data_IF_520127021217
#
_entry.id   IF_520127021217
#
_cell.length_a   1.000
_cell.length_b   1.000
_cell.length_c   1.000
_cell.angle_alpha   90.00
_cell.angle_beta   90.00
_cell.angle_gamma   90.00
#
_symmetry.space_group_name_H-M   'P 1'
#
loop_
_entity.id
_entity.type
_entity.pdbx_description
1 polymer ?
#
# COMPACT_ATOMS: atom_id res chain seq x y z
N UNK A 1 19.48 -2.62 2.68
CA UNK A 1 19.47 -1.41 2.32
C UNK A 1 18.55 -1.01 0.48
N UNK A 2 19.17 -2.59 -0.21
CA UNK A 2 18.73 -2.49 -1.12
C UNK A 2 17.24 -2.91 -1.76
N UNK A 3 16.82 -3.56 -0.59
CA UNK A 3 15.34 -3.88 -0.87
C UNK A 3 14.43 -2.73 -1.29
N UNK A 4 12.86 -3.32 -1.99
CA UNK A 4 11.85 -2.21 -2.19
C UNK A 4 11.29 -1.73 -0.70
N UNK A 5 10.07 -0.93 -1.86
CA UNK A 5 9.19 -0.24 0.03
C UNK A 5 7.66 0.07 -0.74
N UNK A 6 7.24 -0.58 0.18
CA UNK A 6 5.69 -0.17 0.02
C UNK A 6 5.57 0.23 1.15
N UNK A 7 5.11 1.70 1.61
CA UNK A 7 4.63 2.47 2.37
C UNK A 7 3.24 3.22 2.34
N UNK A 8 2.97 2.82 3.81
CA UNK A 8 0.80 3.97 3.73
C UNK A 8 1.83 4.24 5.36
N UNK A 9 1.50 5.08 5.50
CA UNK A 9 1.36 6.15 7.01
C UNK A 9 1.34 7.23 6.69
N UNK A 10 1.08 8.44 7.75
CA UNK A 10 0.56 9.69 8.12
C UNK A 10 2.05 10.35 7.35
N UNK A 11 2.03 11.46 6.69
CA UNK A 11 2.85 12.63 6.20
C UNK A 11 3.75 13.35 7.65
N UNK A 12 2.87 14.13 8.56
CA UNK A 12 3.15 14.24 9.49
C UNK A 12 4.38 13.49 10.62
N UNK A 13 4.42 13.94 12.23
CA UNK A 13 5.16 13.02 13.11
C UNK A 13 4.03 11.99 13.88
N UNK A 14 4.08 11.03 14.16
CA UNK A 14 2.83 9.88 14.36
C UNK A 14 3.83 9.20 15.88
N UNK A 15 3.31 8.67 16.47
CA UNK A 15 3.25 7.37 17.35
C UNK A 15 2.19 5.91 16.01
N UNK A 16 2.81 5.20 16.16
CA UNK A 16 2.20 3.71 15.85
C UNK A 16 1.86 2.47 16.67
N UNK A 17 0.88 1.83 17.13
CA UNK A 17 0.69 0.84 17.85
C UNK A 17 -0.13 -0.40 16.64
N UNK A 18 0.46 -1.24 17.04
CA UNK A 18 0.14 -2.87 16.01
C UNK A 18 -0.27 -3.63 17.05
N UNK A 19 -1.48 -4.57 16.74
CA UNK A 19 -1.92 -5.87 16.63
C UNK A 19 -2.59 -6.94 15.93
N UNK A 20 -2.29 -7.61 16.01
CA UNK A 20 -3.46 -8.87 15.27
C UNK A 20 -4.48 -8.87 15.68
N UNK A 21 -5.58 -9.02 15.12
CA UNK A 21 -6.89 -9.11 15.36
C UNK A 21 -7.26 -10.68 15.33
N UNK A 22 -7.91 -10.64 16.91
CA UNK A 22 -8.20 -12.18 17.20
C UNK A 22 -8.34 -13.34 16.72
N UNK A 23 -7.25 -14.06 16.20
CA UNK A 23 -7.81 -15.41 15.45
C UNK A 23 -7.81 -15.20 13.88
N UNK A 24 -7.41 -14.64 13.62
CA UNK A 24 -6.90 -14.26 12.15
C UNK A 24 -5.36 -13.50 11.89
N UNK A 25 -5.26 -13.72 10.96
CA UNK A 25 -3.68 -12.92 9.95
C UNK A 25 -3.84 -11.85 9.62
N UNK A 26 -4.83 -10.96 10.13
CA UNK A 26 -4.72 -9.39 9.65
C UNK A 26 -4.19 -8.73 10.37
N UNK A 27 -3.18 -7.90 9.99
CA UNK A 27 -2.82 -6.80 10.76
C UNK A 27 -3.13 -5.33 10.76
N UNK A 28 -3.46 -5.16 12.02
CA UNK A 28 -4.03 -3.85 12.59
C UNK A 28 -3.15 -2.99 12.83
N UNK A 29 -2.25 -1.90 12.62
CA UNK A 29 -1.60 -0.55 12.65
C UNK A 29 -2.53 0.61 12.89
N UNK A 30 -2.72 1.17 14.19
CA UNK A 30 -3.24 2.50 14.38
C UNK A 30 -2.02 3.75 14.46
N UNK A 31 -2.25 4.61 13.48
CA UNK A 31 -0.97 6.08 13.70
C UNK A 31 -2.38 6.63 14.48
N UNK A 32 -1.34 7.68 15.17
CA UNK A 32 -1.90 9.00 15.91
C UNK A 32 -0.76 10.09 15.31
N UNK A 33 -1.32 11.41 15.24
CA UNK A 33 -0.64 12.43 14.65
C UNK A 33 -1.12 13.20 15.81
N UNK A 34 -0.79 14.73 15.89
CA UNK A 34 -0.91 15.73 16.57
C UNK A 34 -2.45 15.91 16.24
N UNK A 35 -3.08 15.86 14.66
CA UNK A 35 -4.31 16.13 14.01
C UNK A 35 -5.41 15.21 14.32
N UNK A 36 -5.15 14.01 14.63
CA UNK A 36 -5.86 12.70 14.45
C UNK A 36 -5.30 11.84 14.59
N UNK A 37 -6.15 10.50 14.17
CA UNK A 37 -5.66 9.44 13.94
C UNK A 37 -5.77 8.01 12.76
N UNK A 38 -5.43 7.79 12.16
CA UNK A 38 -5.95 6.68 11.14
C UNK A 38 -5.10 5.21 11.46
N UNK A 39 -5.95 4.37 11.25
CA UNK A 39 -5.72 2.85 10.91
C UNK A 39 -5.53 2.12 9.98
N UNK A 40 -4.50 1.72 9.10
CA UNK A 40 -4.29 0.74 8.67
C UNK A 40 -4.25 -0.90 8.83
N UNK A 41 -5.03 -1.46 7.59
CA UNK A 41 -5.57 -3.05 8.24
C UNK A 41 -5.12 -3.77 6.62
N UNK A 42 -3.95 -4.21 7.15
CA UNK A 42 -3.51 -5.21 6.36
C UNK A 42 -3.43 -7.12 6.33
N UNK A 43 -3.84 -7.58 4.98
CA UNK A 43 -4.05 -8.55 5.23
C UNK A 43 -3.61 -9.57 3.57
N UNK A 44 -3.44 -10.70 3.62
CA UNK A 44 -2.64 -11.28 2.69
C UNK A 44 -4.35 -12.49 2.31
N UNK A 45 -4.82 -12.24 1.09
CA UNK A 45 -5.35 -13.16 0.40
C UNK A 45 -4.59 -14.57 -0.01
N UNK A 46 -5.43 -15.81 0.66
CA UNK A 46 -5.35 -16.91 0.09
C UNK A 46 -6.02 -17.40 -1.04
N UNK A 47 -5.87 -17.54 -2.30
CA UNK A 47 -6.74 -17.74 -3.64
C UNK A 47 -7.49 -19.23 -3.17
N UNK A 48 -8.41 -19.23 -2.89
CA UNK A 48 -9.41 -20.87 -2.59
C UNK A 48 -9.52 -21.52 -4.04
N UNK A 49 -9.40 -21.20 -5.47
CA UNK A 49 -9.58 -21.48 -6.49
C UNK A 49 -8.24 -21.22 -7.62
N UNK A 50 -7.81 -22.24 -8.03
CA UNK A 50 -6.59 -22.00 -9.52
C UNK A 50 -7.01 -21.69 -10.57
N UNK A 51 -8.11 -21.37 -10.91
CA UNK A 51 -9.36 -21.81 -12.35
C UNK A 51 -9.12 -20.42 -12.97
N UNK A 52 -8.57 -19.27 -12.55
CA UNK A 52 -8.70 -17.78 -13.13
C UNK A 52 -7.50 -17.35 -12.83
N UNK A 53 -6.99 -15.90 -13.83
CA UNK A 53 -6.52 -15.06 -14.03
C UNK A 53 -5.93 -14.40 -12.49
N UNK A 54 -6.09 -14.09 -11.33
CA UNK A 54 -6.06 -13.60 -10.49
C UNK A 54 -4.45 -13.66 -9.74
N UNK A 55 -4.00 -12.93 -9.54
CA UNK A 55 -2.78 -12.65 -8.77
C UNK A 55 -2.42 -13.99 -7.54
N UNK A 56 -1.68 -14.21 -7.75
CA UNK A 56 -1.00 -16.00 -7.71
C UNK A 56 -0.75 -15.60 -5.72
N UNK A 57 -0.54 -14.25 -5.35
CA UNK A 57 -0.38 -13.44 -4.28
C UNK A 57 -0.92 -12.23 -4.05
N UNK A 58 -2.01 -11.42 -3.07
CA UNK A 58 -2.43 -10.24 -2.98
C UNK A 58 -2.65 -9.51 -1.09
N UNK A 59 -1.93 -8.86 -1.73
CA UNK A 59 -1.48 -7.67 -0.32
C UNK A 59 -2.98 -6.68 -0.47
N UNK A 60 -3.80 -6.75 0.43
CA UNK A 60 -5.01 -6.02 0.63
C UNK A 60 -4.44 -4.96 1.75
N UNK A 61 -4.60 -3.91 1.55
CA UNK A 61 -4.76 -2.97 2.43
C UNK A 61 -5.70 -1.61 2.35
N UNK A 62 -6.53 -1.55 3.79
CA UNK A 62 -7.25 -0.82 3.77
C UNK A 62 -6.94 0.67 4.86
N UNK A 63 -6.88 1.80 4.62
CA UNK A 63 -7.07 3.36 5.29
C UNK A 63 -7.78 3.50 5.85
N UNK A 64 -8.30 3.66 7.19
CA UNK A 64 -9.63 4.37 7.95
C UNK A 64 -9.14 5.55 8.89
N UNK A 65 -9.83 6.96 8.11
CA UNK A 65 -9.54 7.48 9.18
C UNK A 65 -10.79 7.40 10.28
N UNK A 66 -10.39 7.73 11.52
CA UNK A 66 -10.70 7.20 13.07
C UNK A 66 -11.01 8.32 13.46
N UNK A 67 -10.08 9.65 13.71
CA UNK A 67 -10.38 10.69 14.54
C UNK A 67 -9.23 11.69 13.83
N UNK A 68 -10.33 13.26 13.77
CA UNK A 68 -9.47 14.50 13.09
C UNK A 68 -9.22 14.26 11.77
N UNK A 69 -8.41 15.09 11.09
CA UNK A 69 -8.10 14.77 9.74
C UNK A 69 -6.55 14.83 9.21
N UNK A 70 -6.21 13.12 9.05
CA UNK A 70 -4.77 13.21 8.76
C UNK A 70 -4.37 12.70 7.29
N UNK A 71 -3.08 13.79 7.06
CA UNK A 71 -3.07 13.17 5.29
C UNK A 71 -1.72 12.30 5.62
N UNK A 72 -1.86 11.07 4.77
CA UNK A 72 -1.24 9.90 4.70
C UNK A 72 -0.55 10.38 3.41
N UNK A 73 0.80 9.50 3.03
CA UNK A 73 1.54 8.84 2.31
C UNK A 73 1.51 7.71 1.68
N UNK A 74 1.09 7.05 0.26
CA UNK A 74 1.17 5.62 -0.59
C UNK A 74 2.40 5.84 -0.94
N UNK A 75 3.62 4.92 -1.08
CA UNK A 75 4.83 5.21 -1.78
C UNK A 75 4.47 3.57 -1.65
N UNK A 76 4.99 3.00 -3.20
CA UNK A 76 5.27 1.99 -3.89
C UNK A 76 6.29 1.69 -4.82
N UNK A 77 7.78 1.53 -4.37
CA UNK A 77 8.95 1.25 -4.70
C UNK A 77 9.52 -0.40 -4.88
N UNK A 78 8.75 -1.03 -5.44
CA UNK A 78 9.35 -2.67 -5.50
C UNK A 78 10.94 -2.56 -5.67
N UNK A 79 11.59 -3.78 -5.25
CA UNK A 79 12.49 -3.90 -6.14
C UNK A 79 12.68 -5.78 -6.09
N UNK A 80 12.69 -6.10 -8.08
CA UNK A 80 12.81 -7.25 -8.22
C UNK A 80 14.01 -7.97 -7.85
N UNK A 81 14.51 -9.18 -7.82
CA UNK A 81 15.09 -10.03 -7.95
C UNK A 81 16.68 -9.78 -6.80
N UNK A 82 16.18 -10.06 -5.49
CA UNK A 82 16.38 -9.31 -4.17
C UNK A 82 17.36 -7.69 -4.67
N UNK A 83 16.96 -6.82 -5.49
CA UNK A 83 17.02 -5.37 -5.20
C UNK A 83 18.26 -5.22 -6.39
N UNK A 84 18.56 -6.47 -7.48
CA UNK A 84 19.34 -6.40 -8.40
C UNK A 84 18.38 -5.63 -10.10
N UNK A 85 17.08 -5.69 -9.67
CA UNK A 85 15.94 -5.02 -10.85
C UNK A 85 15.34 -4.21 -10.38
N UNK A 86 14.97 -2.91 -10.70
CA UNK A 86 14.88 -2.01 -10.99
C UNK A 86 13.75 -1.64 -12.31
N UNK A 87 12.00 -1.71 -11.90
CA UNK A 87 11.03 -1.16 -12.81
C UNK A 87 10.32 0.70 -12.56
N UNK A 88 10.40 1.84 -13.23
CA UNK A 88 9.80 2.41 -12.36
C UNK A 88 8.34 2.59 -12.46
N UNK A 89 7.84 0.78 -13.14
CA UNK A 89 6.66 1.27 -13.23
C UNK A 89 5.74 2.30 -14.22
N UNK A 90 4.21 1.29 -14.60
CA UNK A 90 3.26 2.12 -16.04
C UNK A 90 1.88 2.40 -15.21
N UNK A 91 1.60 3.21 -15.64
CA UNK A 91 0.30 3.34 -15.05
C UNK A 91 -0.72 3.00 -16.22
N UNK A 92 -1.41 1.58 -16.19
CA UNK A 92 -2.01 0.90 -16.89
C UNK A 92 -3.90 1.35 -16.20
N UNK A 93 -4.33 2.62 -15.89
CA UNK A 93 -5.01 3.56 -15.78
C UNK A 93 -5.69 2.84 -14.71
N UNK A 94 -7.12 2.24 -15.08
CA UNK A 94 -8.21 1.06 -14.43
C UNK A 94 -7.07 -0.16 -14.01
N UNK A 95 -6.13 -0.84 -14.24
CA UNK A 95 -5.81 -1.96 -14.07
C UNK A 95 -4.27 -1.33 -13.27
N UNK A 96 -4.48 -0.10 -12.86
CA UNK A 96 -3.22 0.25 -11.94
C UNK A 96 -2.07 0.23 -12.22
N UNK A 97 -1.09 1.07 -11.67
CA UNK A 97 0.21 0.91 -11.59
C UNK A 97 1.09 -0.46 -11.82
N UNK A 98 1.78 -0.80 -12.74
CA UNK A 98 2.60 -2.32 -13.08
C UNK A 98 3.88 -2.18 -13.16
N UNK A 99 4.96 -3.22 -12.17
CA UNK A 99 5.90 -3.24 -12.44
C UNK A 99 6.30 -4.11 -12.96
N UNK A 100 7.43 -4.74 -13.78
CA UNK A 100 8.49 -5.64 -14.53
C UNK A 100 9.33 -6.04 -13.49
N UNK A 101 9.55 -7.47 -13.13
CA UNK A 101 10.48 -7.96 -12.35
C UNK A 101 11.06 -9.11 -13.67
N UNK A 102 10.45 -9.24 -14.97
CA UNK A 102 11.10 -10.13 -15.47
C UNK A 102 10.31 -11.72 -15.57
N UNK A 103 10.80 -12.66 -14.94
CA UNK A 103 9.39 -13.24 -14.48
C UNK A 103 8.89 -13.41 -13.72
N UNK A 104 8.46 -12.34 -12.71
CA UNK A 104 7.28 -11.70 -11.99
C UNK A 104 7.11 -10.53 -12.34
N UNK A 105 5.73 -9.79 -11.68
CA UNK A 105 5.31 -9.30 -12.02
C UNK A 105 4.48 -8.80 -10.61
N UNK A 106 4.12 -7.54 -10.74
CA UNK A 106 3.33 -6.38 -9.57
C UNK A 106 2.58 -5.79 -9.99
N UNK A 107 1.41 -5.45 -9.48
CA UNK A 107 0.43 -4.30 -10.11
C UNK A 107 -0.12 -4.12 -8.45
N UNK A 108 0.07 -2.18 -8.26
CA UNK A 108 -0.52 -1.61 -7.47
C UNK A 108 -1.90 -1.33 -7.92
N UNK A 109 -3.35 -1.27 -7.41
CA UNK A 109 -4.48 -0.99 -7.79
C UNK A 109 -4.92 -0.01 -6.01
N UNK A 110 -5.34 1.08 -6.44
CA UNK A 110 -5.56 1.96 -5.55
C UNK A 110 -6.49 3.40 -5.77
N UNK A 111 -7.31 3.68 -5.09
CA UNK A 111 -7.97 4.74 -5.30
C UNK A 111 -7.33 6.09 -4.50
N UNK A 112 -6.21 6.23 -4.08
CA UNK A 112 -5.60 6.74 -3.80
C UNK A 112 -4.70 7.72 -5.89
N UNK A 113 -5.04 8.84 -6.02
CA UNK A 113 -4.19 8.92 -6.81
C UNK A 113 -2.62 9.22 -6.71
N UNK A 114 -2.34 8.36 -7.70
CA UNK A 114 -0.50 8.24 -7.66
C UNK A 114 0.17 8.83 -8.43
N UNK A 115 1.28 9.43 -8.58
CA UNK A 115 2.62 9.89 -9.55
C UNK A 115 3.65 9.59 -9.69
N UNK A 116 4.65 9.33 -10.48
CA UNK A 116 5.67 9.03 -10.49
C UNK A 116 6.48 9.69 -9.26
N UNK A 117 7.43 9.45 -8.67
CA UNK A 117 8.37 10.10 -8.10
C UNK A 117 9.61 10.55 -8.70
N UNK A 118 9.87 11.85 -8.41
CA UNK A 118 10.87 12.54 -9.10
C UNK A 118 11.76 11.91 -8.47
N UNK A 119 13.11 12.01 -9.27
CA UNK A 119 14.75 11.65 -10.06
C UNK A 119 14.83 10.05 -8.73
N UNK A 120 14.04 9.66 -8.80
CA UNK A 120 13.78 8.31 -7.87
C UNK A 120 12.71 7.00 -8.66
N UNK A 121 12.51 5.98 -8.63
CA UNK A 121 12.20 4.95 -9.01
C UNK A 121 10.59 5.00 -7.77
N UNK A 122 9.76 4.30 -8.66
CA UNK A 122 8.43 4.18 -8.06
C UNK A 122 7.31 5.07 -8.34
N UNK A 123 5.92 5.27 -7.18
CA UNK A 123 5.04 6.11 -7.43
C UNK A 123 5.09 6.07 -6.14
N UNK A 124 4.18 7.75 -5.61
CA UNK A 124 3.93 8.19 -4.52
C UNK A 124 2.71 8.95 -4.72
N UNK A 125 1.14 8.95 -3.61
CA UNK A 125 0.30 10.08 -3.73
C UNK A 125 0.34 10.05 -2.40
N UNK A 126 -1.13 11.30 -2.09
CA UNK A 126 -1.12 11.46 -0.66
C UNK A 126 -3.11 11.55 -0.86
N UNK A 127 -3.22 11.44 0.20
CA UNK A 127 -4.46 11.16 0.69
C UNK A 127 -5.16 12.17 2.17
N UNK A 128 -5.93 12.82 1.81
CA UNK A 128 -6.83 13.10 3.44
C UNK A 128 -7.64 12.34 4.07
N UNK A 129 -7.53 11.76 4.88
CA UNK A 129 -8.79 11.16 5.21
C UNK A 129 -9.03 11.73 6.62
N UNK A 130 -10.61 11.79 6.94
CA UNK A 130 -11.30 12.09 8.17
C UNK A 130 -12.66 10.99 8.65
N UNK A 131 -12.93 10.96 10.02
CA UNK A 131 -13.53 9.84 10.14
C UNK A 131 -14.61 9.00 9.53
N UNK A 132 -14.40 8.14 9.21
CA UNK A 132 -15.05 6.64 8.33
C UNK A 132 -14.95 6.86 6.94
N UNK A 133 -13.81 7.67 6.57
CA UNK A 133 -13.23 7.80 5.16
C UNK A 133 -12.57 6.42 5.11
N UNK A 134 -12.47 5.94 3.50
CA UNK A 134 -11.50 5.15 3.82
C UNK A 134 -10.67 5.02 2.02
N UNK A 135 -9.47 4.59 2.52
CA UNK A 135 -8.66 4.27 0.97
C UNK A 135 -8.31 2.66 0.72
N UNK A 136 -8.55 2.41 -0.49
CA UNK A 136 -8.15 0.81 -1.08
C UNK A 136 -6.72 0.68 -1.52
N UNK A 137 -5.70 -0.32 -0.77
CA UNK A 137 -4.98 -0.87 -1.97
C UNK A 137 -4.91 -2.05 -1.90
N UNK A 138 -4.51 -3.11 -2.98
CA UNK A 138 -4.05 -4.18 -3.22
C UNK A 138 -3.30 -3.89 -4.42
N UNK A 139 -2.13 -5.15 -3.98
CA UNK A 139 -0.66 -5.11 -4.36
C UNK A 139 -0.74 -6.54 -5.03
#
# INVERSE_FOLDING_TARGET
ERGGRFRVAPVADFTAERRYLPDTNVLETTFRTADGAVRLTDTMTVPTRTASLFPDHEILRRVEGVEGAVEIEVLCDPRFDYGRRIDPGRNRRALGIHFDGGATGLALRTDVHLRPREGRPGWTGRARLRPGEHRWLSL
#
